data_IF_177641359058
#
_entry.id   IF_177641359058
#
_cell.length_a   1.000
_cell.length_b   1.000
_cell.length_c   1.000
_cell.angle_alpha   90.00
_cell.angle_beta   90.00
_cell.angle_gamma   90.00
#
_symmetry.space_group_name_H-M   'P 1'
#
loop_
_entity.id
_entity.type
_entity.pdbx_description
1 polymer ?
#
# COMPACT_ATOMS: atom_id res chain seq x y z
N UNK A 1 36.36 -25.94 4.79
CA UNK A 1 35.50 -24.50 4.80
C UNK A 1 34.27 -24.24 4.26
N UNK A 2 33.32 -25.02 4.79
CA UNK A 2 31.95 -24.58 4.58
C UNK A 2 31.68 -23.40 3.40
N UNK A 3 31.20 -23.60 2.20
CA UNK A 3 30.97 -22.56 1.53
C UNK A 3 29.57 -22.02 1.52
N UNK A 4 29.48 -20.42 2.08
CA UNK A 4 28.54 -19.84 2.26
C UNK A 4 27.90 -19.31 1.40
N UNK A 5 26.48 -19.50 1.01
CA UNK A 5 25.35 -19.85 0.14
C UNK A 5 25.96 -18.28 -0.06
N UNK A 6 25.91 -17.93 -1.78
CA UNK A 6 25.82 -16.49 -2.03
C UNK A 6 24.73 -16.30 -3.49
N UNK A 7 23.98 -15.72 -3.39
CA UNK A 7 22.93 -15.76 -3.83
C UNK A 7 22.91 -14.48 -5.20
N UNK A 8 22.87 -15.31 -6.87
CA UNK A 8 23.97 -14.18 -7.73
C UNK A 8 23.11 -12.87 -7.92
N UNK A 9 21.92 -13.07 -7.42
CA UNK A 9 20.84 -11.91 -7.80
C UNK A 9 20.30 -11.14 -6.55
N UNK A 10 21.16 -11.00 -5.36
CA UNK A 10 20.97 -10.29 -4.43
C UNK A 10 20.71 -9.00 -4.32
N UNK A 11 21.43 -8.04 -5.34
CA UNK A 11 21.55 -6.63 -5.63
C UNK A 11 20.22 -6.25 -6.28
N UNK A 12 19.84 -7.47 -7.17
CA UNK A 12 18.57 -7.24 -7.85
C UNK A 12 17.25 -7.14 -6.75
N UNK A 13 17.29 -8.09 -6.05
CA UNK A 13 16.43 -8.43 -4.71
C UNK A 13 16.29 -6.81 -3.89
N UNK A 14 17.45 -6.45 -3.32
CA UNK A 14 17.71 -5.07 -2.75
C UNK A 14 16.92 -4.06 -3.69
N UNK A 15 17.05 -3.85 -4.66
CA UNK A 15 16.53 -2.91 -5.06
C UNK A 15 14.96 -2.97 -5.77
N UNK A 16 14.66 -4.31 -6.00
CA UNK A 16 13.41 -4.85 -5.95
C UNK A 16 12.83 -4.28 -4.19
N UNK A 17 13.19 -4.87 -3.25
CA UNK A 17 12.53 -4.21 -1.72
C UNK A 17 13.14 -2.59 -1.74
N UNK A 18 13.61 -1.88 -2.01
CA UNK A 18 13.79 -0.37 -2.30
C UNK A 18 12.74 0.28 -3.47
N UNK A 19 12.11 -0.61 -4.36
CA UNK A 19 11.29 0.13 -5.57
C UNK A 19 9.72 0.00 -4.61
N UNK A 20 9.67 -1.53 -3.91
CA UNK A 20 8.73 -1.74 -2.94
C UNK A 20 7.99 -0.77 -1.74
N UNK A 21 9.23 -0.15 -1.29
CA UNK A 21 9.39 1.06 -0.09
C UNK A 21 9.11 2.01 -0.40
N UNK A 22 9.33 2.12 -1.66
CA UNK A 22 9.06 3.89 -2.75
C UNK A 22 7.60 3.91 -2.87
N UNK A 23 7.15 2.71 -3.53
CA UNK A 23 5.19 2.53 -3.80
C UNK A 23 4.53 2.77 -2.45
N UNK A 24 5.15 1.88 -1.01
CA UNK A 24 4.56 2.07 -0.40
C UNK A 24 4.65 3.26 0.32
N UNK A 25 5.42 4.33 0.20
CA UNK A 25 5.63 5.17 0.22
C UNK A 25 4.18 6.17 -0.08
N UNK A 26 4.34 6.14 -1.63
CA UNK A 26 3.73 6.97 -2.22
C UNK A 26 1.89 6.09 -2.14
N UNK A 27 1.55 5.22 -2.13
CA UNK A 27 0.20 5.13 -1.19
C UNK A 27 -0.04 5.35 -0.54
N UNK A 28 0.74 5.76 0.66
CA UNK A 28 0.57 5.93 2.29
C UNK A 28 0.49 7.17 2.05
N UNK A 29 0.94 8.05 1.36
CA UNK A 29 0.87 9.80 0.94
C UNK A 29 -0.45 9.73 -0.23
N UNK A 30 -0.75 9.32 -0.73
CA UNK A 30 -2.21 9.04 -1.50
C UNK A 30 -3.26 8.84 -0.35
N UNK A 31 -3.06 7.92 0.38
CA UNK A 31 -3.95 7.37 1.41
C UNK A 31 -4.12 8.91 2.67
N UNK A 32 -3.55 9.28 2.71
CA UNK A 32 -3.45 10.48 3.80
C UNK A 32 -4.52 11.83 3.00
N UNK A 33 -4.25 11.68 1.83
CA UNK A 33 -4.70 13.16 0.83
C UNK A 33 -5.87 12.78 0.83
N UNK A 34 -6.78 11.46 0.68
CA UNK A 34 -8.11 11.12 0.75
C UNK A 34 -8.46 11.40 1.94
N UNK A 35 -7.73 10.97 3.28
CA UNK A 35 -8.23 11.27 4.59
C UNK A 35 -8.64 12.14 4.62
N UNK A 36 -7.87 13.25 4.47
CA UNK A 36 -7.85 15.01 4.31
C UNK A 36 -9.19 15.68 3.51
N UNK A 37 -9.37 14.80 2.37
CA UNK A 37 -10.52 15.00 1.28
C UNK A 37 -12.05 14.69 2.29
N UNK A 38 -11.87 13.34 2.90
CA UNK A 38 -12.97 13.24 3.22
C UNK A 38 -13.36 13.73 4.94
N UNK A 39 -12.64 14.33 5.58
CA UNK A 39 -12.50 14.89 6.55
C UNK A 39 -13.45 16.30 6.36
N UNK A 40 -12.70 17.13 5.22
CA UNK A 40 -12.83 18.11 4.56
C UNK A 40 -14.93 18.16 4.33
N UNK A 41 -14.89 16.84 3.62
CA UNK A 41 -16.44 16.59 3.24
C UNK A 41 -16.85 16.25 4.40
N UNK A 42 -16.90 16.24 5.19
CA UNK A 42 -17.97 15.56 6.58
C UNK A 42 -17.53 16.58 7.12
N UNK A 43 -16.94 17.50 7.17
CA UNK A 43 -17.01 19.04 8.39
C UNK A 43 -17.65 19.87 7.26
N UNK A 44 -18.00 19.73 5.91
CA UNK A 44 -18.76 20.54 4.89
C UNK A 44 -20.77 20.38 5.11
N UNK A 45 -20.47 18.60 5.53
CA UNK A 45 -21.77 18.27 5.79
C UNK A 45 -22.35 18.70 7.08
N UNK A 46 -21.25 18.39 8.03
CA UNK A 46 -21.77 18.63 9.40
C UNK A 46 -22.12 20.48 9.16
N UNK A 47 -21.10 21.11 8.41
CA UNK A 47 -21.39 22.73 8.77
C UNK A 47 -22.81 22.81 8.21
N UNK A 48 -23.41 21.99 7.06
CA UNK A 48 -24.78 22.56 6.68
C UNK A 48 -25.70 21.94 7.49
N UNK A 49 -25.81 20.84 8.24
CA UNK A 49 -26.69 20.22 8.92
C UNK A 49 -26.92 21.61 10.72
N UNK A 50 -25.77 21.96 10.58
CA UNK A 50 -26.35 23.01 11.54
C UNK A 50 -26.67 24.05 11.50
N UNK A 51 -26.37 24.70 10.06
CA UNK A 51 -27.06 26.00 9.35
C UNK A 51 -28.67 25.66 9.24
N UNK A 52 -28.67 23.84 8.67
CA UNK A 52 -30.35 23.50 8.62
C UNK A 52 -31.12 23.60 10.29
N UNK A 53 -30.13 23.55 10.87
CA UNK A 53 -30.69 23.56 12.76
C UNK A 53 -30.97 24.91 13.22
N UNK A 54 -30.14 25.18 13.00
CA UNK A 54 -30.28 27.12 13.08
C UNK A 54 -31.63 27.29 12.56
N UNK A 55 -31.49 27.73 11.17
CA UNK A 55 -32.83 27.62 10.41
C UNK A 55 -34.18 27.16 11.07
N UNK A 56 -34.11 25.95 11.20
CA UNK A 56 -35.68 25.13 11.75
C UNK A 56 -36.42 25.79 12.88
N UNK A 57 -35.40 25.69 13.76
CA UNK A 57 -35.48 26.59 15.34
C UNK A 57 -36.25 27.86 15.25
N UNK A 58 -35.00 28.70 14.74
CA UNK A 58 -35.68 30.14 14.27
C UNK A 58 -36.74 30.89 13.40
N UNK A 59 -37.34 29.44 12.65
CA UNK A 59 -38.22 29.54 11.46
C UNK A 59 -39.50 30.86 11.80
N UNK A 60 -39.93 30.41 12.98
CA UNK A 60 -41.16 31.44 13.54
C UNK A 60 -40.63 32.94 13.72
N UNK A 61 -39.25 33.38 13.76
CA UNK A 61 -39.43 34.46 14.18
C UNK A 61 -38.30 35.11 13.47
N UNK A 62 -38.27 34.69 11.63
CA UNK A 62 -37.12 34.81 10.43
C UNK A 62 -38.08 35.84 9.57
N UNK A 63 -37.66 36.97 9.13
CA UNK A 63 -38.40 37.34 8.28
C UNK A 63 -37.83 36.69 6.74
N UNK A 64 -38.99 37.44 5.54
CA UNK A 64 -38.59 36.90 4.27
C UNK A 64 -37.27 37.54 3.84
N UNK A 65 -36.35 38.17 3.98
CA UNK A 65 -34.89 38.24 3.55
C UNK A 65 -34.40 37.69 4.33
N UNK A 66 -33.98 37.18 5.68
CA UNK A 66 -33.92 36.53 6.20
C UNK A 66 -33.57 34.86 5.92
N UNK A 67 -34.98 34.24 5.53
CA UNK A 67 -34.99 33.19 5.02
C UNK A 67 -34.42 33.08 3.67
N UNK A 68 -34.53 34.18 2.65
CA UNK A 68 -33.55 34.32 1.18
C UNK A 68 -32.46 33.98 1.76
N UNK A 69 -31.24 34.93 2.65
CA UNK A 69 -30.33 34.99 3.13
C UNK A 69 -29.98 33.54 3.05
N UNK A 70 -30.71 32.39 4.22
CA UNK A 70 -30.48 31.45 4.41
C UNK A 70 -30.41 29.90 3.34
N UNK A 71 -31.31 30.87 2.68
CA UNK A 71 -30.90 30.13 1.21
C UNK A 71 -30.04 29.76 0.03
N UNK A 72 -29.12 31.06 0.46
CA UNK A 72 -28.33 31.48 -0.47
C UNK A 72 -27.06 30.81 0.40
N UNK A 73 -27.33 30.76 1.52
CA UNK A 73 -25.98 29.98 2.25
C UNK A 73 -26.11 28.82 2.01
N UNK A 74 -27.17 28.24 2.25
CA UNK A 74 -27.37 27.02 1.89
C UNK A 74 -27.07 26.28 0.28
N UNK A 75 -27.08 26.77 -0.60
CA UNK A 75 -26.98 26.75 -2.14
C UNK A 75 -25.32 26.57 -2.40
N UNK A 76 -24.45 27.42 -1.29
CA UNK A 76 -22.88 27.70 -2.02
C UNK A 76 -23.11 26.58 -0.95
N UNK A 77 -23.38 26.09 0.39
CA UNK A 77 -22.69 24.96 1.21
C UNK A 77 -23.05 23.74 0.52
N UNK A 78 -23.64 23.42 -0.17
CA UNK A 78 -23.81 22.33 -1.29
C UNK A 78 -23.29 22.35 -2.61
N UNK A 79 -23.10 23.95 -3.38
CA UNK A 79 -22.40 23.80 -4.33
C UNK A 79 -20.32 23.26 -3.85
N UNK A 80 -20.24 23.74 -2.62
CA UNK A 80 -19.26 23.42 -2.15
C UNK A 80 -18.75 22.09 -1.51
N UNK A 81 -19.76 21.02 -1.29
CA UNK A 81 -20.31 19.92 -1.08
C UNK A 81 -19.67 19.28 -2.90
N UNK A 82 -20.94 19.59 -3.36
CA UNK A 82 -20.23 18.63 -4.91
C UNK A 82 -19.15 18.88 -5.57
N UNK A 83 -18.21 20.29 -5.02
CA UNK A 83 -16.76 20.33 -5.65
C UNK A 83 -16.11 19.41 -4.77
N UNK A 84 -16.25 19.33 -3.28
CA UNK A 84 -15.19 18.39 -2.33
C UNK A 84 -15.45 16.97 -2.50
N UNK A 85 -16.95 16.43 -2.94
CA UNK A 85 -17.19 15.28 -3.79
C UNK A 85 -16.34 14.97 -4.76
N UNK A 86 -16.22 15.28 -5.34
CA UNK A 86 -15.58 15.51 -7.13
C UNK A 86 -13.88 15.83 -6.50
N UNK A 87 -13.44 16.02 -5.26
CA UNK A 87 -12.34 16.05 -4.89
C UNK A 87 -11.59 14.68 -4.55
N UNK A 88 -12.58 14.40 -3.44
CA UNK A 88 -12.25 13.08 -2.68
C UNK A 88 -12.71 11.71 -3.93
N UNK A 89 -13.78 11.84 -4.86
CA UNK A 89 -12.99 11.06 -5.83
C UNK A 89 -12.24 10.40 -6.60
N UNK A 90 -11.61 11.94 -6.83
CA UNK A 90 -10.39 11.88 -7.83
C UNK A 90 -9.48 11.37 -6.49
N UNK A 91 -9.34 11.63 -5.32
CA UNK A 91 -8.17 11.06 -4.37
C UNK A 91 -8.14 9.85 -4.27
N UNK A 92 -9.60 8.72 -4.63
CA UNK A 92 -10.16 7.65 -4.18
C UNK A 92 -8.83 6.94 -5.46
N UNK A 93 -9.68 7.62 -6.71
CA UNK A 93 -8.73 7.03 -8.10
C UNK A 93 -7.10 6.95 -8.22
N UNK A 94 -6.80 8.00 -7.54
CA UNK A 94 -4.83 8.16 -7.04
C UNK A 94 -4.83 6.87 -6.22
N UNK A 95 -5.63 7.04 -4.89
CA UNK A 95 -5.54 6.12 -4.05
C UNK A 95 -5.67 4.46 -5.04
N UNK A 96 -6.49 4.29 -5.56
CA UNK A 96 -6.29 2.88 -6.22
C UNK A 96 -5.47 2.89 -7.43
N UNK A 97 -5.01 3.80 -7.78
CA UNK A 97 -3.76 3.77 -8.89
C UNK A 97 -2.58 3.24 -8.08
N UNK A 98 -2.35 3.97 -7.26
CA UNK A 98 -1.02 3.71 -6.15
C UNK A 98 -0.85 2.36 -5.63
N UNK A 99 -2.20 1.68 -5.27
CA UNK A 99 -2.49 0.39 -4.98
C UNK A 99 -2.13 -0.78 -6.00
N UNK A 100 -2.62 -0.33 -7.21
CA UNK A 100 -1.95 -1.29 -8.06
C UNK A 100 -0.90 -1.66 -8.21
N UNK A 101 0.36 -0.67 -8.31
CA UNK A 101 1.21 -0.26 -8.53
C UNK A 101 2.13 -1.04 -7.46
N UNK A 102 2.10 -1.01 -6.30
CA UNK A 102 2.49 -1.24 -4.78
C UNK A 102 1.96 -2.89 -5.04
N UNK A 103 1.11 -3.32 -5.60
CA UNK A 103 0.95 -4.59 -5.67
C UNK A 103 1.48 -5.48 -6.39
N UNK A 104 1.80 -4.94 -7.50
CA UNK A 104 2.67 -5.08 -8.89
C UNK A 104 4.44 -5.24 -8.06
N UNK A 105 4.63 -4.20 -7.78
CA UNK A 105 5.79 -4.16 -6.56
C UNK A 105 6.16 -5.00 -5.82
N UNK A 106 5.21 -5.52 -5.09
CA UNK A 106 4.93 -6.73 -3.99
C UNK A 106 5.19 -7.87 -4.75
N UNK A 107 4.68 -8.52 -5.89
CA UNK A 107 4.45 -9.76 -6.55
C UNK A 107 5.83 -9.99 -7.22
N UNK A 108 6.33 -8.51 -7.82
CA UNK A 108 7.68 -9.17 -8.09
C UNK A 108 8.89 -9.18 -6.99
N UNK A 109 9.11 -8.28 -5.82
CA UNK A 109 9.62 -9.05 -5.04
C UNK A 109 9.15 -10.53 -4.92
N UNK A 110 8.27 -11.05 -4.47
CA UNK A 110 7.82 -12.28 -4.38
C UNK A 110 8.46 -13.46 -4.84
N UNK A 111 8.36 -13.03 -6.16
CA UNK A 111 9.22 -14.19 -7.17
C UNK A 111 9.96 -13.58 -6.86
N UNK A 112 11.51 -13.02 -6.66
CA UNK A 112 12.82 -12.75 -6.86
C UNK A 112 12.76 -13.57 -5.34
N UNK A 113 12.66 -13.48 -4.08
CA UNK A 113 12.13 -14.19 -2.58
C UNK A 113 12.38 -15.66 -3.05
N UNK A 114 11.32 -16.46 -4.54
CA UNK A 114 11.27 -17.31 -3.98
C UNK A 114 12.34 -18.30 -5.10
N UNK A 115 12.99 -17.12 -6.26
CA UNK A 115 14.05 -18.04 -6.95
C UNK A 115 15.46 -18.24 -5.89
N UNK A 116 15.53 -17.23 -5.13
CA UNK A 116 16.51 -16.90 -3.85
C UNK A 116 16.07 -18.56 -2.82
N UNK A 117 15.10 -18.78 -2.92
CA UNK A 117 14.48 -19.74 -1.75
C UNK A 117 14.67 -21.51 -2.90
N UNK A 118 14.55 -21.49 -4.55
CA UNK A 118 15.35 -22.54 -5.00
C UNK A 118 16.54 -22.78 -4.82
N UNK A 119 17.27 -21.68 -5.30
CA UNK A 119 18.75 -21.32 -5.42
C UNK A 119 19.26 -22.46 -4.26
N UNK A 120 18.76 -21.37 -3.08
CA UNK A 120 19.27 -21.84 -1.78
C UNK A 120 19.25 -23.44 -1.18
N UNK A 121 18.03 -24.06 -1.86
CA UNK A 121 17.26 -25.23 -1.91
C UNK A 121 18.25 -26.36 -2.74
N UNK A 122 18.64 -26.37 -4.28
CA UNK A 122 19.53 -26.58 -4.95
C UNK A 122 21.27 -26.15 -4.30
N UNK A 123 21.73 -25.78 -3.66
CA UNK A 123 22.66 -25.32 -3.10
C UNK A 123 23.07 -26.12 -1.82
N UNK A 124 21.68 -26.33 -0.76
CA UNK A 124 22.04 -27.20 0.35
C UNK A 124 21.73 -28.66 -0.18
N UNK A 125 21.14 -29.13 -1.57
CA UNK A 125 21.10 -30.29 -2.02
C UNK A 125 22.67 -30.91 -2.64
N UNK A 126 23.51 -29.76 -3.34
CA UNK A 126 24.43 -29.86 -3.59
C UNK A 126 25.99 -30.57 -2.58
N UNK A 127 25.55 -29.40 -1.45
CA UNK A 127 26.47 -30.17 -0.09
C UNK A 127 26.30 -31.17 0.27
N UNK A 128 25.05 -31.74 0.57
CA UNK A 128 24.71 -33.36 0.85
C UNK A 128 25.35 -34.15 -0.32
N UNK A 129 25.22 -33.94 -1.56
CA UNK A 129 25.66 -34.85 -2.68
C UNK A 129 26.99 -35.09 -2.45
N UNK A 130 27.73 -33.77 -2.17
CA UNK A 130 29.13 -33.60 -2.12
C UNK A 130 29.46 -34.26 -0.88
N UNK A 131 28.84 -34.20 0.39
CA UNK A 131 29.01 -34.94 1.36
C UNK A 131 28.83 -36.69 1.64
N UNK A 132 27.64 -37.17 0.67
CA UNK A 132 27.65 -38.27 0.18
C UNK A 132 28.94 -38.87 -0.39
N UNK A 133 28.81 -38.58 -1.09
CA UNK A 133 29.95 -38.74 -2.28
C UNK A 133 31.34 -39.09 -1.54
N UNK A 134 31.95 -38.12 -0.58
CA UNK A 134 32.73 -37.79 0.20
C UNK A 134 33.08 -39.39 1.49
N UNK A 135 31.70 -39.71 1.56
CA UNK A 135 31.55 -41.01 2.64
C UNK A 135 32.05 -41.70 1.67
N UNK A 136 31.63 -41.85 0.51
CA UNK A 136 31.40 -43.24 -0.37
C UNK A 136 33.33 -43.38 -0.31
N UNK A 137 34.03 -42.47 -0.98
CA UNK A 137 35.23 -42.40 -1.13
C UNK A 137 36.22 -43.06 0.14
N UNK A 138 35.75 -42.57 1.05
CA UNK A 138 36.35 -42.79 2.56
C UNK A 138 36.06 -44.41 2.97
N UNK A 139 35.01 -44.90 2.25
CA UNK A 139 34.47 -46.23 2.81
C UNK A 139 35.13 -47.34 1.94
N UNK A 140 35.37 -46.63 0.60
CA UNK A 140 35.82 -47.58 -0.52
C UNK A 140 37.34 -47.40 -0.34
N UNK A 141 38.10 -46.99 0.21
CA UNK A 141 39.27 -46.44 0.70
C UNK A 141 39.64 -47.42 1.83
N UNK A 142 39.02 -47.11 2.79
CA UNK A 142 39.33 -48.00 3.79
C UNK A 142 38.99 -49.80 3.39
N UNK A 143 37.66 -50.25 2.84
CA UNK A 143 37.86 -51.73 2.40
C UNK A 143 38.92 -52.17 1.77
N UNK A 144 39.81 -51.35 0.57
CA UNK A 144 40.59 -51.87 0.13
C UNK A 144 42.02 -51.65 0.75
N UNK A 145 42.05 -51.26 1.62
CA UNK A 145 43.33 -51.30 2.86
C UNK A 145 43.54 -53.13 3.43
N UNK A 146 42.45 -53.79 3.74
CA UNK A 146 42.11 -54.84 4.42
C UNK A 146 42.33 -55.84 3.39
#
# INVERSE_FOLDING_TARGET
MQSRFKFKFQKVLEYKETIENLKLADYNKAKEILNLEEDKLKSLINYKRNELAIRNKNVKNMTIFDLKNYNTIIDYINKEIARQEIRVDNARGILDSKKKVLLEALKEKKIMEKIKEKHYNEFIYQIKKEEDNLIDEIVNFRSSKN
#
